data_IF_996422848730
#
_entry.id   IF_996422848730
#
_cell.length_a   1.000
_cell.length_b   1.000
_cell.length_c   1.000
_cell.angle_alpha   90.00
_cell.angle_beta   90.00
_cell.angle_gamma   90.00
#
_symmetry.space_group_name_H-M   'P 1'
#
loop_
_entity.id
_entity.type
_entity.pdbx_description
1 polymer ?
#
# COMPACT_ATOMS: atom_id res chain seq x y z
N UNK A 1 -24.88 25.91 6.73
CA UNK A 1 -24.38 24.68 7.36
C UNK A 1 -25.41 23.24 7.09
N UNK A 2 -24.41 21.96 5.92
CA UNK A 2 -25.47 21.07 5.81
C UNK A 2 -25.71 20.57 7.33
N UNK A 3 -26.46 19.47 7.18
CA UNK A 3 -26.75 18.64 8.71
C UNK A 3 -25.83 18.08 8.69
N UNK A 4 -24.70 17.01 10.09
CA UNK A 4 -23.98 16.36 10.13
C UNK A 4 -24.61 14.92 10.16
N UNK A 5 -23.82 13.92 8.76
CA UNK A 5 -24.11 12.83 8.10
C UNK A 5 -23.40 11.74 8.62
N UNK A 6 -23.32 10.87 9.25
CA UNK A 6 -22.01 9.48 9.54
C UNK A 6 -21.94 8.64 8.38
N UNK A 7 -21.02 9.06 7.81
CA UNK A 7 -20.72 8.00 6.37
C UNK A 7 -21.01 6.78 6.40
N UNK A 8 -20.93 5.99 7.29
CA UNK A 8 -21.54 4.52 7.82
C UNK A 8 -22.35 4.40 8.37
N UNK A 9 -23.49 5.36 8.64
CA UNK A 9 -24.73 5.20 8.78
C UNK A 9 -25.52 5.05 7.81
N UNK A 10 -26.00 4.42 7.05
CA UNK A 10 -26.68 4.21 6.10
C UNK A 10 -27.20 2.43 5.81
N UNK A 11 -28.66 2.63 5.93
CA UNK A 11 -29.99 1.80 5.30
C UNK A 11 -29.42 2.80 3.44
N UNK A 12 -28.93 2.50 3.09
CA UNK A 12 -29.15 2.45 1.56
C UNK A 12 -29.15 4.48 0.68
N UNK A 13 -28.38 4.85 1.88
CA UNK A 13 -28.56 6.35 1.35
C UNK A 13 -27.15 6.87 0.95
N UNK A 14 -26.64 7.20 -0.46
CA UNK A 14 -25.49 8.03 -0.48
C UNK A 14 -24.96 9.12 -0.09
N UNK A 15 -24.52 8.90 0.95
CA UNK A 15 -24.21 10.52 1.87
C UNK A 15 -23.45 11.87 1.15
N UNK A 16 -22.97 11.58 -0.50
CA UNK A 16 -22.69 12.38 -0.93
C UNK A 16 -24.09 13.01 -2.77
N UNK A 17 -25.02 12.51 -2.19
CA UNK A 17 -25.71 12.34 -3.54
C UNK A 17 -26.46 14.14 -3.40
N UNK A 18 -26.64 15.33 -4.30
CA UNK A 18 -27.15 16.08 -4.14
C UNK A 18 -25.80 17.42 -3.84
N UNK A 19 -24.96 16.96 -3.53
CA UNK A 19 -23.91 17.37 -3.23
C UNK A 19 -22.32 18.38 -4.28
N UNK A 20 -23.21 17.42 -5.39
CA UNK A 20 -21.94 17.69 -6.52
C UNK A 20 -21.15 18.97 -7.12
N UNK A 21 -22.41 20.26 -7.12
CA UNK A 21 -22.40 21.25 -7.51
C UNK A 21 -21.42 22.41 -6.24
N UNK A 22 -21.80 21.85 -4.96
CA UNK A 22 -21.03 22.73 -4.22
C UNK A 22 -19.71 21.91 -3.72
N UNK A 23 -19.07 20.63 -4.15
CA UNK A 23 -18.18 20.10 -4.43
C UNK A 23 -17.64 21.24 -5.58
N UNK A 24 -18.02 20.89 -6.54
CA UNK A 24 -17.26 21.88 -7.63
C UNK A 24 -17.27 22.96 -7.34
N UNK A 25 -17.86 23.91 -6.52
CA UNK A 25 -17.80 25.34 -6.57
C UNK A 25 -16.53 25.55 -5.88
N UNK A 26 -15.67 24.29 -4.93
CA UNK A 26 -14.51 24.53 -4.49
C UNK A 26 -13.50 24.37 -5.07
N UNK A 27 -13.52 24.15 -6.29
CA UNK A 27 -12.51 24.18 -6.88
C UNK A 27 -12.17 25.61 -7.85
N UNK A 28 -13.37 26.36 -7.97
CA UNK A 28 -13.38 27.69 -8.54
C UNK A 28 -12.79 28.88 -7.17
N UNK A 29 -12.69 28.50 -5.81
CA UNK A 29 -12.06 29.37 -4.72
C UNK A 29 -9.96 29.07 -5.11
N UNK A 30 -9.58 30.26 -3.79
CA UNK A 30 -8.14 29.83 -4.44
C UNK A 30 -8.05 28.39 -3.66
N UNK A 31 -8.61 28.73 -2.62
CA UNK A 31 -8.12 27.35 -1.81
C UNK A 31 -8.42 25.93 -2.51
N UNK A 32 -9.33 25.56 -3.30
CA UNK A 32 -9.79 24.46 -4.51
C UNK A 32 -8.22 24.11 -5.01
N UNK A 33 -7.85 25.53 -6.08
CA UNK A 33 -7.28 25.66 -7.24
C UNK A 33 -6.08 25.42 -6.45
N UNK A 34 -5.53 26.13 -5.27
CA UNK A 34 -4.33 25.70 -4.71
C UNK A 34 -4.07 24.30 -4.44
N UNK A 35 -5.11 23.70 -4.04
CA UNK A 35 -5.04 22.40 -3.41
C UNK A 35 -4.93 21.57 -4.75
N UNK A 36 -5.62 21.83 -5.59
CA UNK A 36 -5.78 20.90 -7.03
C UNK A 36 -4.56 21.04 -7.67
N UNK A 37 -4.12 22.36 -8.57
CA UNK A 37 -2.51 22.67 -8.92
C UNK A 37 -1.36 22.13 -8.49
N UNK A 38 -1.09 22.28 -6.68
CA UNK A 38 -0.20 21.59 -6.03
C UNK A 38 -0.28 20.33 -5.98
N UNK A 39 -1.16 19.57 -5.57
CA UNK A 39 -1.66 17.82 -5.84
C UNK A 39 -1.40 17.48 -7.46
N UNK A 40 -1.48 17.97 -8.23
CA UNK A 40 -1.42 17.78 -9.47
C UNK A 40 0.01 17.87 -9.89
N UNK A 41 0.97 18.94 -10.07
CA UNK A 41 1.95 18.97 -9.81
C UNK A 41 3.28 18.16 -9.58
N UNK A 42 2.51 17.32 -8.14
CA UNK A 42 3.21 16.68 -7.13
C UNK A 42 2.98 15.65 -7.68
N UNK A 43 1.92 15.37 -7.98
CA UNK A 43 1.61 13.78 -8.82
C UNK A 43 2.40 13.90 -10.08
N UNK A 44 1.96 14.50 -11.63
CA UNK A 44 2.68 14.16 -12.53
C UNK A 44 4.53 14.54 -12.44
N UNK A 45 5.00 15.10 -11.35
CA UNK A 45 6.28 14.98 -11.22
C UNK A 45 6.70 13.44 -10.80
N UNK A 46 5.75 13.21 -10.28
CA UNK A 46 6.05 11.53 -9.57
C UNK A 46 5.56 10.66 -9.95
N UNK A 47 4.80 10.77 -11.24
CA UNK A 47 4.22 9.41 -12.59
C UNK A 47 5.42 9.09 -13.65
N UNK A 48 4.90 8.39 -14.31
CA UNK A 48 6.15 7.77 -15.51
C UNK A 48 5.39 9.16 -16.61
N UNK A 49 6.08 9.12 -18.12
CA UNK A 49 5.98 9.90 -18.48
C UNK A 49 4.86 9.42 -19.18
N UNK A 50 3.86 9.68 -20.06
CA UNK A 50 2.44 9.44 -20.81
C UNK A 50 3.05 8.63 -22.24
N UNK A 51 2.20 7.32 -22.47
CA UNK A 51 0.82 6.92 -21.75
C UNK A 51 1.25 5.97 -21.23
N UNK A 52 0.21 6.53 -19.89
CA UNK A 52 -0.29 5.09 -18.85
C UNK A 52 -1.35 5.11 -18.47
N UNK A 53 -1.68 4.05 -17.50
CA UNK A 53 -2.97 3.64 -17.03
C UNK A 53 -2.76 4.29 -15.56
N UNK A 54 -4.05 5.01 -15.68
CA UNK A 54 -3.94 5.87 -14.06
C UNK A 54 -5.81 4.63 -13.49
N UNK A 55 -5.84 4.76 -12.25
CA UNK A 55 -7.02 4.66 -11.58
C UNK A 55 -6.90 5.74 -10.86
N UNK A 56 -8.64 6.55 -10.82
CA UNK A 56 -8.66 7.36 -9.47
C UNK A 56 -9.79 7.04 -9.23
N UNK A 57 -9.43 6.33 -7.90
CA UNK A 57 -10.05 5.67 -6.88
C UNK A 57 -10.73 6.72 -6.08
N UNK A 58 -11.86 6.60 -5.91
CA UNK A 58 -12.84 7.99 -5.14
C UNK A 58 -12.91 9.38 -6.40
N UNK A 59 -12.54 9.30 -7.52
CA UNK A 59 -12.37 10.50 -8.03
C UNK A 59 -13.30 11.22 -8.18
N UNK A 60 -14.82 11.01 -7.91
CA UNK A 60 -16.01 12.09 -7.85
C UNK A 60 -16.41 12.32 -9.20
N UNK A 61 -16.08 13.69 -9.50
CA UNK A 61 -16.93 14.88 -11.02
C UNK A 61 -14.91 15.32 -11.25
N UNK A 62 -14.34 14.22 -11.27
CA UNK A 62 -13.18 14.43 -12.08
C UNK A 62 -11.98 15.26 -12.32
N UNK A 63 -12.18 15.72 -11.34
CA UNK A 63 -11.19 17.31 -11.03
C UNK A 63 -9.64 16.61 -10.89
N UNK A 64 -9.10 15.43 -11.06
CA UNK A 64 -7.71 15.23 -11.24
C UNK A 64 -7.63 14.14 -12.48
N UNK A 65 -8.83 13.45 -12.64
CA UNK A 65 -9.23 12.51 -13.61
C UNK A 65 -8.42 13.34 -15.07
N UNK A 66 -9.56 14.38 -15.38
CA UNK A 66 -9.79 14.89 -16.42
C UNK A 66 -8.51 15.73 -16.69
N UNK A 67 -8.07 16.29 -16.31
CA UNK A 67 -6.13 16.98 -15.95
C UNK A 67 -5.27 15.85 -16.49
N UNK A 68 -5.37 15.21 -15.66
CA UNK A 68 -4.40 13.50 -16.37
C UNK A 68 -4.65 12.83 -17.94
N UNK A 69 -5.95 12.99 -17.96
CA UNK A 69 -6.20 12.38 -19.20
C UNK A 69 -6.00 13.42 -20.26
N UNK A 70 -6.56 14.61 -20.16
CA UNK A 70 -5.65 15.61 -20.82
C UNK A 70 -4.10 15.92 -20.95
N UNK A 71 -3.57 15.07 -20.23
CA UNK A 71 -1.82 15.33 -20.15
C UNK A 71 -1.63 13.78 -20.81
N UNK A 72 -2.69 12.83 -21.25
CA UNK A 72 -2.29 11.63 -22.01
C UNK A 72 -2.01 10.64 -21.30
N UNK A 73 -2.65 10.67 -20.27
CA UNK A 73 -2.96 9.43 -19.95
C UNK A 73 -4.72 8.71 -19.90
N UNK A 74 -4.39 7.38 -20.16
CA UNK A 74 -5.52 6.53 -19.74
C UNK A 74 -5.99 6.34 -18.98
N UNK A 75 -7.24 6.94 -18.41
CA UNK A 75 -7.48 7.49 -16.93
C UNK A 75 -9.25 6.06 -16.73
N UNK A 76 -8.99 6.02 -15.61
CA UNK A 76 -10.51 5.10 -15.09
C UNK A 76 -10.45 5.75 -13.83
N UNK A 77 -12.19 6.77 -13.85
CA UNK A 77 -12.72 6.54 -12.57
C UNK A 77 -13.62 5.65 -11.94
N UNK A 78 -13.36 5.77 -10.89
CA UNK A 78 -14.17 4.70 -9.97
C UNK A 78 -14.84 5.13 -9.03
N UNK A 79 -15.97 5.35 -8.78
CA UNK A 79 -16.77 6.38 -7.89
C UNK A 79 -18.01 5.68 -7.41
N UNK A 80 -18.62 5.11 -6.11
CA UNK A 80 -20.07 4.76 -5.96
C UNK A 80 -21.16 5.09 -6.19
N UNK A 81 -21.11 7.15 -6.72
CA UNK A 81 -22.00 7.93 -6.69
C UNK A 81 -22.29 8.18 -8.26
N UNK A 82 -23.41 7.45 -8.95
CA UNK A 82 -23.99 7.68 -9.89
C UNK A 82 -24.05 9.14 -11.06
N UNK A 83 -24.31 9.88 -10.04
CA UNK A 83 -24.24 11.43 -9.92
C UNK A 83 -22.99 11.80 -10.00
N UNK A 84 -22.07 11.76 -9.62
CA UNK A 84 -20.78 12.03 -9.94
C UNK A 84 -20.15 11.98 -10.61
N UNK A 85 -19.90 10.31 -11.38
CA UNK A 85 -19.68 9.73 -12.37
C UNK A 85 -20.34 10.32 -13.35
N UNK A 86 -21.77 10.62 -13.96
CA UNK A 86 -22.68 11.36 -14.70
C UNK A 86 -21.80 13.17 -15.59
N UNK A 87 -21.72 13.61 -14.20
CA UNK A 87 -20.80 15.02 -13.85
C UNK A 87 -19.47 14.76 -14.61
N UNK A 88 -18.78 13.84 -13.87
CA UNK A 88 -17.48 13.55 -14.77
C UNK A 88 -17.25 13.38 -16.32
N UNK A 89 -18.33 12.59 -16.47
CA UNK A 89 -18.53 12.55 -17.78
C UNK A 89 -18.62 13.77 -19.04
N UNK A 90 -19.95 14.08 -18.32
CA UNK A 90 -20.07 15.77 -19.01
C UNK A 90 -18.63 16.49 -19.35
N UNK A 91 -18.44 16.61 -17.80
CA UNK A 91 -16.87 17.23 -18.06
C UNK A 91 -15.64 17.51 -19.09
N UNK A 92 -15.07 15.89 -19.06
CA UNK A 92 -14.72 15.24 -19.39
C UNK A 92 -14.94 15.53 -21.25
N UNK A 93 -15.97 15.47 -21.55
CA UNK A 93 -16.21 16.00 -22.90
C UNK A 93 -15.81 16.67 -22.83
N UNK A 94 -16.71 17.98 -22.14
CA UNK A 94 -16.46 19.23 -22.60
C UNK A 94 -14.94 19.91 -22.84
N UNK A 95 -14.17 18.86 -22.17
CA UNK A 95 -12.76 18.98 -22.07
C UNK A 95 -11.96 18.32 -23.27
N UNK A 96 -12.56 17.62 -23.69
CA UNK A 96 -12.24 17.07 -25.10
C UNK A 96 -11.63 16.07 -24.79
N UNK A 97 -11.90 15.43 -23.66
CA UNK A 97 -11.24 14.13 -23.08
C UNK A 97 -11.65 12.55 -22.88
N UNK A 98 -11.63 11.65 -22.87
CA UNK A 98 -12.65 10.13 -22.36
C UNK A 98 -11.88 10.05 -21.31
N UNK A 99 -12.92 9.61 -20.63
CA UNK A 99 -12.36 8.63 -19.19
C UNK A 99 -13.21 7.45 -19.24
N UNK A 100 -12.76 6.11 -18.98
CA UNK A 100 -13.60 5.38 -18.45
C UNK A 100 -13.93 5.35 -16.85
N UNK A 101 -15.64 5.28 -17.18
CA UNK A 101 -16.59 5.43 -15.74
C UNK A 101 -16.73 4.16 -15.18
N UNK A 102 -16.24 3.76 -13.91
CA UNK A 102 -16.88 2.98 -13.17
C UNK A 102 -17.54 3.09 -12.09
N UNK A 103 -19.06 2.55 -11.75
CA UNK A 103 -19.93 2.61 -10.61
C UNK A 103 -19.08 1.99 -9.72
N UNK A 104 -18.87 1.94 -8.43
CA UNK A 104 -18.70 0.95 -7.19
C UNK A 104 -17.71 1.94 -6.24
N UNK A 105 -17.18 1.09 -5.23
CA UNK A 105 -16.66 1.30 -3.96
C UNK A 105 -14.74 1.32 -4.46
N UNK A 106 -14.17 1.93 -3.51
CA UNK A 106 -12.59 1.61 -3.63
C UNK A 106 -12.27 0.21 -3.18
N UNK A 107 -13.08 -0.57 -2.07
CA UNK A 107 -12.47 -1.58 -2.23
C UNK A 107 -13.19 -2.67 -2.99
N UNK A 108 -14.09 -2.56 -4.08
CA UNK A 108 -14.51 -3.69 -4.80
C UNK A 108 -13.56 -3.45 -6.11
N UNK A 109 -12.37 -2.30 -5.68
CA UNK A 109 -11.89 -1.98 -7.35
C UNK A 109 -11.19 -3.47 -7.50
N UNK A 110 -11.19 -4.30 -7.30
CA UNK A 110 -10.29 -6.10 -7.44
C UNK A 110 -11.45 -6.82 -8.62
N UNK A 111 -13.03 -6.34 -8.35
CA UNK A 111 -13.92 -7.39 -9.19
C UNK A 111 -13.94 -6.03 -10.47
N UNK A 112 -14.12 -4.66 -9.72
CA UNK A 112 -14.71 -3.96 -10.93
C UNK A 112 -13.68 -3.40 -12.36
N UNK A 113 -12.53 -3.25 -11.58
CA UNK A 113 -11.51 -2.63 -12.59
C UNK A 113 -10.32 -3.62 -12.94
N UNK A 114 -10.58 -5.43 -12.91
CA UNK A 114 -10.21 -6.24 -12.52
C UNK A 114 -9.31 -7.00 -14.04
N UNK A 115 -8.69 -8.42 -13.93
CA UNK A 115 -7.88 -8.50 -15.19
C UNK A 115 -6.23 -8.74 -14.34
N UNK A 116 -5.72 -8.24 -13.46
CA UNK A 116 -4.45 -8.54 -12.92
C UNK A 116 -4.03 -6.80 -12.67
N UNK A 117 -2.78 -7.01 -12.38
CA UNK A 117 -2.18 -5.28 -12.08
C UNK A 117 -2.28 -4.99 -13.43
N UNK A 118 -2.39 -3.59 -13.57
CA UNK A 118 -2.90 -3.13 -14.93
C UNK A 118 -2.67 -1.13 -14.70
N UNK A 119 -2.30 -1.05 -13.92
CA UNK A 119 -2.56 0.13 -13.51
C UNK A 119 -0.90 1.05 -13.04
N UNK A 120 -0.09 2.08 -13.87
CA UNK A 120 0.48 2.72 -13.73
C UNK A 120 1.07 3.38 -12.37
N UNK A 121 -0.37 4.33 -11.66
CA UNK A 121 -0.82 4.78 -10.92
C UNK A 121 -2.15 4.57 -10.42
N UNK A 122 -2.38 5.08 -9.01
CA UNK A 122 -3.48 4.72 -8.70
C UNK A 122 -3.75 6.15 -7.56
N UNK A 123 -4.76 6.81 -7.57
CA UNK A 123 -4.83 7.96 -6.73
C UNK A 123 -6.20 7.58 -5.49
N UNK A 124 -6.16 7.65 -4.75
CA UNK A 124 -6.78 7.60 -3.60
C UNK A 124 -6.97 9.57 -3.04
N UNK A 125 -8.03 9.96 -3.49
CA UNK A 125 -7.97 11.35 -2.66
C UNK A 125 -9.26 11.58 -1.91
N UNK A 126 -9.00 12.16 -0.61
CA UNK A 126 -10.41 12.85 0.52
C UNK A 126 -11.36 11.45 0.13
N UNK A 127 -10.50 9.97 0.48
CA UNK A 127 -11.32 9.05 0.55
C UNK A 127 -11.44 7.93 1.30
N UNK A 128 -9.77 7.50 1.69
CA UNK A 128 -9.55 6.92 3.20
C UNK A 128 -9.73 7.48 4.63
N UNK A 129 -10.29 8.79 4.36
CA UNK A 129 -11.54 9.57 5.12
C UNK A 129 -12.77 9.09 5.88
N UNK A 130 -12.93 8.51 4.71
CA UNK A 130 -14.73 8.21 4.74
C UNK A 130 -15.09 6.73 4.79
N UNK A 131 -13.90 6.14 4.18
CA UNK A 131 -14.25 3.98 3.94
C UNK A 131 -14.21 3.53 5.50
N UNK A 132 -14.29 2.58 5.86
CA UNK A 132 -15.02 1.86 7.44
C UNK A 132 -13.33 1.81 7.55
N UNK A 133 -12.78 0.78 6.71
CA UNK A 133 -11.26 -0.05 6.27
C UNK A 133 -10.04 0.80 5.51
N UNK A 134 -9.82 1.95 6.10
CA UNK A 134 -8.57 2.20 4.81
C UNK A 134 -7.46 1.10 4.68
N UNK A 135 -7.03 0.56 5.37
CA UNK A 135 -6.18 -0.35 4.77
C UNK A 135 -6.59 -1.48 3.86
N UNK A 136 -8.26 -2.02 4.23
CA UNK A 136 -9.09 -2.61 2.79
C UNK A 136 -8.52 -2.06 1.63
N UNK A 137 -9.41 -0.74 2.03
CA UNK A 137 -9.50 0.24 0.57
C UNK A 137 -7.72 0.24 -0.44
N UNK A 138 -6.94 0.20 0.70
CA UNK A 138 -4.86 0.33 0.33
C UNK A 138 -4.78 -1.06 -0.35
N UNK A 139 -5.61 -1.98 0.14
CA UNK A 139 -4.82 -3.44 -0.38
C UNK A 139 -6.20 -3.90 -1.71
N UNK A 140 -6.94 -3.48 -1.88
CA UNK A 140 -7.87 -3.70 -3.46
C UNK A 140 -6.99 -2.90 -3.91
N UNK A 141 -6.73 -1.21 -4.16
CA UNK A 141 -5.91 -0.41 -4.82
C UNK A 141 -4.43 -1.05 -5.15
N UNK A 142 -4.05 -1.68 -4.33
CA UNK A 142 -2.71 -2.25 -4.58
C UNK A 142 -2.76 -3.45 -5.60
N UNK A 143 -3.88 -4.42 -5.10
CA UNK A 143 -4.10 -5.54 -6.18
C UNK A 143 -3.84 -4.99 -7.75
N UNK A 144 -4.67 -4.36 -7.99
CA UNK A 144 -4.67 -3.64 -9.52
C UNK A 144 -3.76 -2.67 -10.22
N UNK A 145 -2.84 -2.44 -9.09
CA UNK A 145 -1.22 -1.75 -9.31
C UNK A 145 -0.12 -2.52 -9.67
N UNK A 146 0.73 -2.42 -10.89
CA UNK A 146 1.65 -2.58 -11.03
C UNK A 146 2.66 -2.47 -10.40
N UNK A 147 3.36 -3.48 -10.60
CA UNK A 147 5.32 -3.23 -9.54
C UNK A 147 5.48 -2.12 -9.98
N UNK A 148 6.01 -1.15 -9.24
CA UNK A 148 6.63 0.34 -8.93
C UNK A 148 5.25 0.84 -9.74
N UNK A 149 4.21 0.95 -9.88
CA UNK A 149 2.98 1.97 -9.68
C UNK A 149 3.37 3.03 -8.82
N UNK A 150 2.84 4.06 -9.08
CA UNK A 150 2.91 5.30 -7.91
C UNK A 150 1.03 5.24 -7.04
N UNK A 151 1.02 5.25 -5.85
CA UNK A 151 -0.02 5.49 -5.19
C UNK A 151 0.25 7.29 -4.65
N UNK A 152 -0.98 8.00 -4.94
CA UNK A 152 -1.26 9.43 -4.54
C UNK A 152 -2.32 9.61 -3.66
N UNK A 153 -1.92 9.68 -1.97
CA UNK A 153 -3.74 9.91 -1.48
C UNK A 153 -3.35 11.39 -0.93
N UNK A 154 -4.26 11.97 -0.54
CA UNK A 154 -4.65 13.13 -0.25
C UNK A 154 -5.55 13.17 0.77
N UNK A 155 -5.33 13.75 2.05
CA UNK A 155 -5.76 12.87 3.38
C UNK A 155 -6.00 14.07 4.18
N UNK A 156 -7.10 14.45 5.47
CA UNK A 156 -7.35 15.54 6.14
C UNK A 156 -6.53 15.14 7.07
N UNK A 157 -5.31 16.27 7.55
CA UNK A 157 -4.18 16.22 8.20
C UNK A 157 -4.39 16.46 9.97
N UNK A 158 -4.81 15.47 10.34
CA UNK A 158 -4.86 15.34 12.09
C UNK A 158 -4.62 16.40 12.62
N UNK A 159 -3.28 17.17 12.93
CA UNK A 159 -2.24 17.71 13.38
C UNK A 159 -2.61 19.22 12.92
N UNK A 160 -2.98 19.11 11.84
CA UNK A 160 -3.88 20.63 10.90
C UNK A 160 -4.81 21.16 11.53
N UNK A 161 -6.18 20.06 12.59
CA UNK A 161 -7.38 20.19 12.22
C UNK A 161 -7.50 21.51 12.84
N UNK A 162 -7.11 22.11 14.32
CA UNK A 162 -7.53 22.89 14.65
C UNK A 162 -6.84 24.40 14.47
N UNK A 163 -6.09 24.15 12.85
CA UNK A 163 -6.01 25.79 12.54
C UNK A 163 -6.96 26.58 12.30
N UNK A 164 -7.78 26.24 11.75
CA UNK A 164 -8.71 26.97 11.06
C UNK A 164 -9.86 27.30 11.89
N UNK A 165 -10.38 26.39 13.26
CA UNK A 165 -10.84 26.86 13.99
C UNK A 165 -10.53 28.04 14.62
N UNK A 166 -9.34 27.98 15.25
CA UNK A 166 -8.19 28.84 15.93
C UNK A 166 -8.52 29.60 15.62
N UNK A 167 -7.55 30.12 13.94
CA UNK A 167 -7.78 31.21 13.43
C UNK A 167 -8.95 31.80 13.22
N UNK A 168 -10.39 31.26 12.98
CA UNK A 168 -11.91 31.76 13.52
C UNK A 168 -12.37 32.35 14.40
N UNK A 169 -11.11 31.93 15.45
CA UNK A 169 -11.38 32.39 17.03
C UNK A 169 -12.70 31.36 17.73
N UNK A 170 -13.14 30.46 16.60
CA UNK A 170 -13.68 29.61 17.64
C UNK A 170 -12.92 28.72 18.49
N UNK A 171 -12.64 28.76 19.95
CA UNK A 171 -11.42 28.15 20.84
C UNK A 171 -12.06 26.91 21.12
N UNK A 172 -13.90 26.75 21.16
CA UNK A 172 -14.55 25.76 21.23
C UNK A 172 -13.88 24.29 20.44
N UNK A 173 -14.39 24.82 19.30
CA UNK A 173 -13.81 23.70 18.21
C UNK A 173 -12.66 23.48 17.96
N UNK A 174 -11.55 24.77 18.18
CA UNK A 174 -10.33 24.14 17.77
C UNK A 174 -9.68 23.58 19.29
N UNK A 175 -10.04 23.81 20.61
CA UNK A 175 -9.47 22.41 21.96
C UNK A 175 -10.30 20.95 21.44
N UNK A 176 -11.29 21.13 20.60
CA UNK A 176 -12.19 19.93 21.03
C UNK A 176 -11.33 18.98 19.07
N UNK A 177 -10.83 20.09 18.23
CA UNK A 177 -10.27 19.70 17.25
C UNK A 177 -8.17 19.08 17.53
N UNK A 178 -8.51 19.26 19.23
CA UNK A 178 -6.87 18.98 19.67
C UNK A 178 -6.67 17.39 19.70
N UNK A 179 -7.81 16.84 20.13
CA UNK A 179 -7.99 15.48 20.59
C UNK A 179 -8.92 14.33 19.94
N UNK A 180 -9.95 15.09 19.17
CA UNK A 180 -10.50 14.18 18.24
C UNK A 180 -10.10 14.01 16.78
N UNK A 181 -10.18 12.61 16.33
CA UNK A 181 -9.47 12.17 15.09
C UNK A 181 -10.49 11.89 14.20
N UNK A 182 -11.79 12.64 14.56
CA UNK A 182 -13.02 13.22 13.76
C UNK A 182 -12.97 14.69 13.69
N UNK A 183 -13.56 15.24 12.27
CA UNK A 183 -14.13 16.24 11.86
C UNK A 183 -14.74 16.56 10.34
N UNK A 184 -15.96 17.50 10.94
CA UNK A 184 -16.71 17.51 9.50
C UNK A 184 -16.34 18.22 8.80
N UNK A 185 -16.26 18.28 7.72
CA UNK A 185 -15.85 18.99 6.44
C UNK A 185 -17.36 19.52 6.75
N UNK A 186 -17.35 20.94 5.17
CA UNK A 186 -18.19 21.78 5.01
C UNK A 186 -19.32 20.86 4.33
N UNK A 187 -19.16 19.54 3.79
CA UNK A 187 -19.85 19.25 3.15
C UNK A 187 -21.21 18.31 4.11
N UNK A 188 -20.81 18.59 5.67
CA UNK A 188 -21.85 17.83 6.89
C UNK A 188 -21.30 16.50 6.98
N UNK A 189 -20.38 15.92 6.51
CA UNK A 189 -20.14 14.68 6.40
C UNK A 189 -19.01 14.13 7.46
N UNK A 190 -18.98 13.31 8.26
CA UNK A 190 -18.42 13.50 9.36
C UNK A 190 -16.93 12.49 9.03
N UNK A 191 -15.58 12.53 8.86
CA UNK A 191 -14.56 11.76 8.43
C UNK A 191 -13.42 11.92 9.52
N UNK A 192 -12.50 10.88 8.86
CA UNK A 192 -11.53 10.51 9.81
C UNK A 192 -10.65 11.81 9.39
N UNK A 193 -9.70 12.24 10.38
CA UNK A 193 -8.70 12.75 9.89
C UNK A 193 -6.53 12.08 10.71
N UNK A 194 -6.35 12.16 9.51
CA UNK A 194 -4.81 11.19 10.12
C UNK A 194 -3.64 12.13 10.21
N UNK A 195 -2.60 11.30 11.15
CA UNK A 195 -1.30 11.64 11.30
C UNK A 195 -0.54 11.19 10.12
N UNK A 196 0.44 11.50 9.57
CA UNK A 196 1.34 11.51 8.37
C UNK A 196 1.72 9.67 8.84
N UNK A 197 2.27 9.60 10.19
CA UNK A 197 2.75 8.37 10.47
C UNK A 197 1.72 7.10 10.17
N UNK A 198 0.57 7.29 10.69
CA UNK A 198 -0.73 5.90 10.45
C UNK A 198 -0.89 6.09 9.02
N UNK A 199 -0.91 6.98 8.12
CA UNK A 199 -0.96 6.68 6.79
C UNK A 199 0.13 6.06 5.92
N UNK A 200 1.16 6.79 6.39
CA UNK A 200 2.70 5.86 6.02
C UNK A 200 2.48 4.11 6.74
N UNK A 201 2.21 3.71 7.81
CA UNK A 201 2.14 2.83 8.53
C UNK A 201 1.06 1.55 7.75
N UNK A 202 -0.13 2.08 7.20
CA UNK A 202 -1.26 1.68 6.30
C UNK A 202 -0.90 1.21 5.70
N UNK A 203 0.40 2.16 4.62
CA UNK A 203 0.80 1.96 3.05
C UNK A 203 1.36 0.90 3.24
N UNK A 204 2.63 0.66 4.34
CA UNK A 204 3.56 -0.60 3.96
C UNK A 204 2.73 -1.57 4.26
N UNK A 205 1.35 -1.71 5.59
CA UNK A 205 1.04 -2.86 5.73
C UNK A 205 0.26 -3.59 4.86
N UNK A 206 -0.05 -2.28 3.45
CA UNK A 206 -0.83 -3.22 2.57
C UNK A 206 -0.46 -2.97 0.98
N UNK A 207 1.29 -3.40 1.14
CA UNK A 207 1.90 -3.55 -0.04
C UNK A 207 3.05 -2.10 -1.16
N UNK A 208 2.84 -1.32 -0.06
CA UNK A 208 3.25 0.11 -0.61
C UNK A 208 4.50 0.94 0.12
N UNK A 209 5.34 1.43 -0.43
CA UNK A 209 6.35 2.09 -0.04
C UNK A 209 6.17 3.13 -0.53
N UNK A 210 5.92 4.12 1.16
CA UNK A 210 6.20 5.43 0.88
C UNK A 210 7.19 6.35 0.63
N UNK A 211 7.06 7.02 -0.23
CA UNK A 211 8.12 8.31 -1.00
C UNK A 211 8.28 9.76 -0.33
N UNK A 212 7.54 9.74 -0.45
CA UNK A 212 6.95 11.42 -0.19
C UNK A 212 5.65 11.90 0.61
N UNK A 213 5.73 13.23 1.93
CA UNK A 213 4.31 13.36 1.90
C UNK A 213 4.69 15.14 1.87
N UNK A 214 3.71 15.70 1.66
CA UNK A 214 3.74 17.43 1.75
C UNK A 214 2.43 17.49 2.30
N UNK A 215 2.44 19.18 2.88
CA UNK A 215 1.49 19.67 3.62
C UNK A 215 0.71 20.47 2.64
N UNK A 216 -0.78 20.14 2.18
CA UNK A 216 -1.49 21.04 1.87
C UNK A 216 -2.39 22.22 1.72
N UNK A 217 -2.44 23.16 1.63
CA UNK A 217 -3.22 24.75 1.94
C UNK A 217 -3.16 24.61 3.83
N UNK A 218 -1.68 25.36 3.75
CA UNK A 218 -1.10 26.13 5.39
C UNK A 218 -1.93 27.67 5.01
N UNK A 219 -1.46 28.23 4.04
CA UNK A 219 -2.11 29.69 4.05
C UNK A 219 -2.87 30.38 3.50
N UNK A 220 -3.34 29.26 2.64
CA UNK A 220 -4.49 29.60 1.70
C UNK A 220 -6.05 28.75 2.36
N UNK A 221 -5.94 27.88 3.44
CA UNK A 221 -6.76 27.89 4.43
C UNK A 221 -7.71 28.48 5.37
N UNK A 222 -7.17 29.57 5.93
CA UNK A 222 -8.38 30.50 6.77
C UNK A 222 -8.99 31.76 5.51
N UNK A 223 -8.40 31.72 3.86
CA UNK A 223 -8.81 32.70 3.25
C UNK A 223 -10.56 32.25 3.14
N UNK A 224 -11.61 32.64 3.33
CA UNK A 224 -12.98 32.51 3.17
C UNK A 224 -13.30 33.44 1.95
N UNK A 225 -13.44 33.10 0.44
CA UNK A 225 -14.67 33.47 -0.36
C UNK A 225 -13.96 35.28 -0.96
N UNK A 226 -13.56 35.48 -2.33
CA UNK A 226 -14.21 35.18 -3.68
C UNK A 226 -13.15 34.69 -4.37
N UNK A 227 -13.92 34.41 -5.53
CA UNK A 227 -12.81 34.17 -6.86
C UNK A 227 -12.11 35.32 -6.84
N UNK A 228 -10.14 34.92 -6.51
CA UNK A 228 -9.10 35.89 -6.85
C UNK A 228 -8.68 36.49 -8.74
N UNK A 229 -8.26 37.11 -8.65
CA UNK A 229 -7.22 37.28 -9.66
C UNK A 229 -6.10 36.34 -10.09
N UNK A 230 -6.33 36.14 -11.28
CA UNK A 230 -5.00 34.81 -12.10
C UNK A 230 -4.11 35.98 -11.43
N UNK A 231 -3.63 36.63 -11.13
CA UNK A 231 -2.67 37.10 -10.28
C UNK A 231 -2.31 36.48 -9.04
N UNK A 232 -2.80 36.53 -8.16
CA UNK A 232 -3.20 36.33 -6.53
C UNK A 232 -3.19 34.86 -6.35
N UNK A 233 -3.89 33.93 -7.75
CA UNK A 233 -3.36 32.57 -7.33
C UNK A 233 -2.22 31.81 -7.49
N UNK A 234 -1.34 32.62 -8.49
CA UNK A 234 0.17 32.36 -8.93
C UNK A 234 1.12 32.68 -7.36
N UNK A 235 0.74 33.50 -7.32
CA UNK A 235 1.44 33.93 -5.42
C UNK A 235 1.17 33.24 -4.67
N UNK A 236 0.04 33.00 -4.22
CA UNK A 236 -0.63 31.93 -3.65
C UNK A 236 0.26 30.17 -3.86
N UNK A 237 -0.12 29.72 -4.66
CA UNK A 237 1.08 28.45 -5.31
C UNK A 237 2.34 28.62 -4.94
N UNK A 238 2.74 29.76 -5.61
CA UNK A 238 4.30 29.66 -5.37
C UNK A 238 4.72 29.71 -3.76
N UNK A 239 3.93 30.60 -3.07
CA UNK A 239 4.45 30.29 -1.20
C UNK A 239 4.32 29.07 -0.64
N UNK A 240 2.56 28.46 -1.33
CA UNK A 240 2.58 27.43 -0.72
C UNK A 240 3.21 26.70 -1.56
N UNK A 241 4.04 26.09 -2.12
CA UNK A 241 5.48 24.98 -2.96
C UNK A 241 6.20 24.95 -2.14
N UNK A 242 6.18 26.62 -1.48
CA UNK A 242 7.85 26.33 -0.89
C UNK A 242 7.60 25.51 0.55
N UNK A 243 6.70 25.53 1.12
CA UNK A 243 6.54 25.79 2.37
C UNK A 243 5.63 23.79 2.28
N UNK A 244 5.09 23.53 1.29
CA UNK A 244 4.75 21.83 0.89
C UNK A 244 5.50 20.93 1.20
N UNK A 245 6.78 21.01 1.53
CA UNK A 245 7.94 19.77 2.00
C UNK A 245 8.76 20.18 2.89
N UNK A 246 8.37 21.91 3.38
CA UNK A 246 9.44 22.08 5.11
C UNK A 246 8.37 22.03 5.93
N UNK A 247 9.31 21.33 7.35
CA UNK A 247 9.21 21.44 8.22
C UNK A 247 9.56 22.73 9.15
N UNK A 248 8.94 23.35 10.09
CA UNK A 248 7.57 22.74 10.46
C UNK A 248 6.19 22.82 9.57
N UNK A 249 6.08 23.29 8.72
CA UNK A 249 5.24 24.09 7.84
C UNK A 249 4.02 23.23 7.38
N UNK A 250 4.88 22.73 6.73
CA UNK A 250 3.69 20.76 5.88
C UNK A 250 3.06 20.08 7.38
N UNK A 251 3.79 20.19 8.66
CA UNK A 251 2.81 19.34 9.80
C UNK A 251 1.57 19.79 10.19
N UNK A 252 1.39 21.40 10.06
CA UNK A 252 0.39 22.15 10.29
C UNK A 252 -1.11 22.17 8.79
N UNK A 253 -0.82 22.05 7.86
CA UNK A 253 -1.56 22.41 6.67
C UNK A 253 -2.80 21.53 6.94
N UNK A 254 -3.82 22.41 6.49
CA UNK A 254 -4.76 21.34 6.53
C UNK A 254 -5.23 20.01 6.13
N UNK A 255 -4.38 19.69 4.95
CA UNK A 255 -4.53 18.50 4.16
C UNK A 255 -2.43 17.70 4.15
N UNK A 256 -3.11 16.48 4.01
CA UNK A 256 -1.56 15.34 3.95
C UNK A 256 -1.61 14.82 2.39
N UNK A 257 -0.76 15.37 1.84
CA UNK A 257 -0.59 14.40 0.28
C UNK A 257 0.26 13.25 0.66
N UNK A 258 0.45 11.78 0.68
CA UNK A 258 1.72 11.24 0.53
C UNK A 258 1.67 10.73 -0.95
N UNK A 259 2.93 10.58 -1.09
CA UNK A 259 3.02 9.63 -2.27
C UNK A 259 3.92 8.00 -1.68
N UNK A 260 3.83 7.00 -2.43
CA UNK A 260 4.11 5.73 -2.41
C UNK A 260 4.18 5.16 -3.66
N UNK A 261 5.23 3.96 -3.36
CA UNK A 261 5.50 3.39 -4.72
C UNK A 261 5.10 1.93 -4.44
N UNK A 262 4.44 0.93 -5.36
CA UNK A 262 4.34 -0.37 -5.12
C UNK A 262 5.32 -1.32 -5.08
N UNK A 263 5.39 -2.21 -3.44
CA UNK A 263 6.52 -2.91 -3.91
C UNK A 263 5.88 -4.45 -3.82
N UNK A 264 6.99 -5.14 -4.22
CA UNK A 264 6.39 -6.32 -5.16
C UNK A 264 5.49 -6.98 -3.99
N UNK A 265 4.25 -7.92 -4.27
CA UNK A 265 3.70 -9.06 -3.54
C UNK A 265 4.68 -9.13 -2.91
N UNK A 266 4.34 -9.25 -1.41
CA UNK A 266 5.29 -10.34 -0.62
C UNK A 266 4.80 -11.67 -0.74
N UNK A 267 3.66 -12.34 -1.32
CA UNK A 267 3.41 -13.70 -1.98
C UNK A 267 4.37 -14.55 -3.24
N UNK A 268 5.20 -15.48 -2.54
CA UNK A 268 5.22 -16.25 -3.86
C UNK A 268 4.29 -17.31 -4.17
N UNK A 269 4.07 -17.49 -5.74
CA UNK A 269 3.36 -18.67 -5.64
C UNK A 269 3.87 -20.32 -5.85
N UNK A 270 3.94 -20.58 -4.38
CA UNK A 270 5.14 -21.81 -4.26
C UNK A 270 4.36 -23.03 -5.41
N UNK A 271 3.16 -23.38 -5.53
CA UNK A 271 2.85 -23.99 -6.22
C UNK A 271 3.03 -23.73 -7.90
N UNK A 272 3.26 -22.69 -8.37
CA UNK A 272 3.98 -22.67 -9.82
C UNK A 272 5.48 -22.70 -9.57
N UNK A 273 6.17 -22.43 -8.90
CA UNK A 273 7.42 -22.50 -8.67
C UNK A 273 8.12 -23.70 -8.35
N UNK A 274 6.59 -25.00 -7.38
CA UNK A 274 7.47 -26.22 -7.67
C UNK A 274 6.92 -26.81 -8.71
N UNK A 275 5.92 -26.51 -9.64
CA UNK A 275 5.27 -27.45 -10.81
C UNK A 275 6.68 -26.75 -11.40
N UNK A 276 7.00 -25.87 -12.02
CA UNK A 276 8.63 -25.20 -13.13
C UNK A 276 9.54 -26.28 -12.55
N UNK A 277 9.87 -26.37 -11.15
CA UNK A 277 11.17 -26.99 -10.48
C UNK A 277 10.86 -28.14 -11.18
N UNK A 278 10.17 -29.49 -11.02
CA UNK A 278 10.04 -30.37 -11.45
C UNK A 278 9.95 -30.60 -12.94
N UNK A 279 9.57 -29.51 -13.61
CA UNK A 279 9.46 -29.29 -15.28
C UNK A 279 10.90 -29.21 -15.81
N UNK A 280 12.10 -28.61 -14.93
CA UNK A 280 13.21 -28.44 -14.62
C UNK A 280 14.06 -29.64 -14.21
N UNK A 281 13.66 -30.27 -13.73
CA UNK A 281 14.22 -31.34 -13.10
C UNK A 281 14.82 -32.83 -14.23
N UNK A 282 15.96 -32.66 -14.60
CA UNK A 282 16.19 -33.91 -15.35
C UNK A 282 17.30 -34.81 -14.71
N UNK A 283 17.59 -35.62 -15.24
CA UNK A 283 18.80 -36.80 -14.69
C UNK A 283 18.53 -37.21 -13.52
N UNK A 284 19.33 -37.63 -12.61
CA UNK A 284 19.55 -37.68 -11.19
C UNK A 284 18.38 -36.86 -10.14
N UNK A 285 18.16 -35.40 -10.74
CA UNK A 285 17.40 -35.10 -10.14
C UNK A 285 16.00 -35.55 -9.76
N UNK A 286 15.46 -35.85 -10.86
CA UNK A 286 14.22 -36.24 -11.09
C UNK A 286 13.64 -37.78 -10.55
N UNK A 287 14.95 -38.61 -10.57
CA UNK A 287 15.16 -39.44 -9.89
C UNK A 287 14.91 -39.51 -8.20
N UNK A 288 15.63 -38.65 -7.84
CA UNK A 288 16.18 -38.68 -6.54
C UNK A 288 14.51 -37.59 -6.11
N UNK A 289 14.16 -36.65 -6.63
CA UNK A 289 13.02 -36.21 -6.44
C UNK A 289 11.21 -36.46 -7.40
N UNK A 290 11.37 -37.43 -7.36
CA UNK A 290 9.81 -38.07 -8.22
C UNK A 290 8.77 -36.79 -8.21
N UNK A 291 8.17 -36.73 -9.08
CA UNK A 291 7.00 -35.86 -8.90
C UNK A 291 5.35 -35.97 -8.24
N UNK A 292 5.75 -37.68 -8.80
CA UNK A 292 4.59 -37.76 -8.00
C UNK A 292 4.09 -38.49 -6.52
N UNK A 293 5.20 -38.23 -5.91
CA UNK A 293 5.44 -38.24 -4.76
C UNK A 293 5.59 -36.87 -3.72
N UNK A 294 5.20 -35.45 -4.31
CA UNK A 294 5.66 -34.65 -3.84
C UNK A 294 4.91 -34.07 -2.82
N UNK A 295 4.63 -33.60 -1.62
CA UNK A 295 4.23 -32.63 -0.94
C UNK A 295 3.41 -31.53 -1.52
N UNK A 296 2.30 -31.37 -1.88
CA UNK A 296 1.43 -30.17 -2.80
C UNK A 296 0.74 -29.02 -1.71
N UNK A 297 0.43 -27.99 -2.32
CA UNK A 297 -0.62 -27.28 -2.21
C UNK A 297 -0.72 -27.19 -0.11
N UNK A 298 -1.90 -27.51 0.28
CA UNK A 298 -1.91 -27.31 1.76
C UNK A 298 -0.81 -28.75 2.64
N UNK A 299 -0.76 -29.85 1.87
CA UNK A 299 -0.10 -30.27 2.61
C UNK A 299 1.16 -29.81 2.80
N UNK A 300 1.80 -29.17 1.91
CA UNK A 300 3.40 -28.55 1.57
C UNK A 300 3.38 -27.97 2.99
N UNK A 301 2.32 -26.79 3.00
CA UNK A 301 1.96 -25.60 3.70
C UNK A 301 1.94 -26.41 5.15
N UNK A 302 0.78 -27.16 4.98
CA UNK A 302 0.76 -27.72 6.50
C UNK A 302 2.28 -28.38 7.44
N UNK A 303 3.01 -29.01 6.12
CA UNK A 303 4.26 -29.44 6.61
C UNK A 303 5.24 -28.42 7.16
N UNK A 304 5.43 -27.28 6.28
CA UNK A 304 6.26 -26.51 6.80
C UNK A 304 5.65 -25.58 7.67
N UNK A 305 4.36 -25.62 8.62
CA UNK A 305 4.07 -24.34 9.10
C UNK A 305 4.36 -25.06 10.83
N UNK A 306 4.38 -26.55 10.75
CA UNK A 306 4.60 -27.59 11.83
C UNK A 306 5.91 -27.58 12.37
N UNK A 307 6.89 -27.34 11.28
CA UNK A 307 8.00 -27.61 11.44
C UNK A 307 8.90 -26.03 11.88
N UNK A 308 9.12 -26.34 13.19
CA UNK A 308 10.46 -25.07 13.89
C UNK A 308 11.57 -24.55 13.34
N UNK A 309 11.99 -25.61 12.71
CA UNK A 309 13.28 -25.38 12.47
C UNK A 309 13.75 -26.22 11.14
N UNK A 310 14.74 -25.43 10.41
CA UNK A 310 15.37 -25.74 9.03
C UNK A 310 16.80 -25.74 8.91
N UNK A 311 17.73 -26.55 8.16
CA UNK A 311 18.94 -26.27 7.70
C UNK A 311 19.22 -24.73 6.50
N UNK A 312 19.57 -23.71 7.05
CA UNK A 312 19.37 -22.65 6.05
C UNK A 312 21.54 -22.92 5.68
N UNK A 313 21.80 -23.36 4.11
CA UNK A 313 23.16 -23.27 3.48
C UNK A 313 22.73 -21.45 2.87
N UNK A 314 24.21 -21.36 3.28
CA UNK A 314 24.57 -19.77 2.67
C UNK A 314 25.96 -20.13 2.25
N UNK A 315 26.72 -19.09 0.92
CA UNK A 315 27.67 -19.02 0.57
C UNK A 315 28.78 -18.25 1.42
N UNK A 316 29.90 -18.52 2.12
CA UNK A 316 31.09 -17.83 2.88
C UNK A 316 31.67 -17.04 1.56
N UNK A 317 32.20 -15.65 1.76
CA UNK A 317 33.07 -15.03 1.05
C UNK A 317 34.32 -15.60 0.17
N UNK A 318 34.84 -16.98 0.85
CA UNK A 318 35.54 -17.50 0.02
C UNK A 318 35.09 -18.85 -0.64
N UNK A 319 33.82 -18.85 -1.24
CA UNK A 319 32.76 -19.73 -2.02
C UNK A 319 32.25 -21.18 -0.97
N UNK A 320 32.84 -21.41 0.48
CA UNK A 320 32.46 -22.67 1.23
C UNK A 320 31.36 -22.43 1.29
N UNK A 321 30.71 -23.42 1.54
CA UNK A 321 29.17 -23.34 2.22
C UNK A 321 29.11 -22.96 3.89
N UNK A 322 28.41 -22.53 4.72
CA UNK A 322 27.78 -22.62 5.76
C UNK A 322 26.41 -22.91 5.72
N UNK A 323 26.11 -24.51 6.50
CA UNK A 323 24.87 -24.85 6.46
C UNK A 323 24.79 -24.55 8.93
N UNK A 324 23.71 -23.86 8.70
CA UNK A 324 23.01 -23.74 10.21
C UNK A 324 21.68 -24.06 9.95
N UNK A 325 21.64 -24.80 11.33
CA UNK A 325 19.99 -24.84 11.88
C UNK A 325 19.31 -23.51 12.29
N UNK A 326 18.24 -23.29 11.73
CA UNK A 326 17.66 -21.66 11.91
C UNK A 326 16.11 -22.13 12.36
N UNK A 327 15.44 -21.33 13.36
CA UNK A 327 14.36 -21.25 13.33
C UNK A 327 13.50 -19.84 12.32
N UNK A 328 11.82 -20.51 11.91
CA UNK A 328 11.69 -19.79 11.28
C UNK A 328 10.33 -19.97 10.49
N UNK A 329 9.21 -18.64 10.47
CA UNK A 329 8.15 -19.30 9.84
C UNK A 329 8.04 -18.83 8.17
N UNK A 330 6.64 -19.40 8.30
CA UNK A 330 6.33 -19.31 6.44
C UNK A 330 4.76 -18.02 6.75
N UNK A 331 5.13 -17.61 5.37
CA UNK A 331 3.75 -16.78 5.16
C UNK A 331 3.53 -16.51 3.79
N UNK A 332 2.41 -16.68 3.11
CA UNK A 332 2.37 -16.69 1.86
C UNK A 332 3.73 -16.88 0.77
N UNK A 333 3.94 -18.02 1.26
CA UNK A 333 4.91 -18.78 0.18
C UNK A 333 6.34 -18.30 0.36
N UNK A 334 6.69 -17.14 1.37
CA UNK A 334 7.81 -16.89 1.44
C UNK A 334 8.44 -17.97 3.17
N UNK A 335 10.17 -17.40 3.54
CA UNK A 335 10.65 -18.32 4.43
C UNK A 335 11.02 -16.96 5.22
N UNK A 336 10.65 -16.75 6.79
CA UNK A 336 10.99 -16.02 7.03
C UNK A 336 12.19 -16.31 8.44
N UNK A 337 13.12 -15.78 8.47
CA UNK A 337 14.30 -16.52 9.12
C UNK A 337 14.80 -15.20 9.77
N UNK A 338 14.61 -14.97 11.32
CA UNK A 338 14.97 -13.75 11.97
C UNK A 338 16.08 -14.15 12.27
N UNK A 339 17.06 -13.12 12.86
CA UNK A 339 18.94 -13.28 12.88
C UNK A 339 19.22 -11.89 13.83
N UNK A 340 19.99 -12.29 14.50
CA UNK A 340 20.81 -11.18 15.43
C UNK A 340 21.87 -10.34 14.17
N UNK A 341 22.13 -9.33 14.39
CA UNK A 341 23.39 -8.63 13.77
C UNK A 341 24.19 -9.11 13.90
N UNK A 342 25.23 -9.00 12.36
CA UNK A 342 26.68 -9.78 12.28
C UNK A 342 26.47 -10.99 12.36
N UNK A 343 25.56 -12.18 12.62
CA UNK A 343 25.04 -13.73 12.23
C UNK A 343 25.93 -13.95 11.17
N UNK A 344 27.02 -15.09 11.14
CA UNK A 344 27.61 -15.07 10.03
C UNK A 344 26.24 -15.20 8.79
N UNK A 345 25.44 -16.07 8.72
CA UNK A 345 24.61 -15.92 7.59
C UNK A 345 24.09 -15.02 7.49
N UNK A 346 24.25 -13.91 7.67
CA UNK A 346 23.50 -12.37 7.61
C UNK A 346 24.76 -11.69 6.69
N UNK A 347 25.77 -11.80 7.45
CA UNK A 347 27.10 -11.61 6.38
C UNK A 347 27.37 -11.92 5.16
N UNK A 348 26.80 -13.34 5.03
CA UNK A 348 26.91 -14.40 3.75
C UNK A 348 25.87 -13.78 2.98
N UNK A 349 25.13 -13.30 3.16
CA UNK A 349 23.58 -13.22 2.71
C UNK A 349 23.93 -11.51 2.46
N UNK A 350 24.54 -10.59 2.59
CA UNK A 350 24.72 -9.68 2.39
C UNK A 350 25.85 -9.31 1.38
N UNK A 351 27.13 -10.78 1.57
CA UNK A 351 27.83 -11.22 0.23
C UNK A 351 27.24 -11.77 -1.17
N UNK A 352 26.58 -12.98 -0.61
CA UNK A 352 25.46 -13.49 -2.15
C UNK A 352 23.88 -13.99 -1.12
N UNK A 353 23.28 -13.30 -2.22
CA UNK A 353 21.51 -12.99 -1.66
C UNK A 353 21.37 -14.66 -1.70
N UNK A 354 21.57 -15.59 -2.29
CA UNK A 354 21.40 -16.89 -2.85
C UNK A 354 21.40 -17.63 -1.64
N UNK A 355 20.65 -18.82 -1.42
CA UNK A 355 20.25 -19.73 -0.03
C UNK A 355 19.73 -20.84 -0.83
N UNK A 356 19.86 -21.96 -0.23
CA UNK A 356 19.22 -23.16 0.16
C UNK A 356 18.35 -23.61 1.59
N UNK A 357 17.58 -23.71 1.59
CA UNK A 357 17.00 -24.37 2.78
C UNK A 357 16.17 -25.37 3.01
N UNK A 358 16.49 -26.43 3.95
CA UNK A 358 15.59 -27.99 3.95
C UNK A 358 15.01 -27.73 5.38
N UNK A 359 14.22 -28.56 5.03
CA UNK A 359 13.48 -29.08 6.33
C UNK A 359 13.15 -30.70 6.03
N UNK A 360 13.24 -31.04 7.19
CA UNK A 360 12.71 -32.73 6.87
C UNK A 360 12.24 -33.25 8.66
N UNK A 361 11.77 -34.54 8.21
CA UNK A 361 11.01 -35.32 9.22
C UNK A 361 11.28 -36.96 8.84
N UNK A 362 11.27 -37.53 9.91
CA UNK A 362 11.52 -39.09 10.09
C UNK A 362 12.85 -39.72 9.01
N UNK A 363 12.79 -40.91 8.96
CA UNK A 363 14.27 -41.32 8.47
C UNK A 363 13.65 -42.83 8.15
N UNK A 364 14.56 -43.22 6.62
CA UNK A 364 14.37 -44.60 6.22
C UNK A 364 12.95 -44.32 5.23
N UNK A 365 11.90 -45.04 5.06
CA UNK A 365 10.89 -45.33 4.65
C UNK A 365 9.71 -44.37 4.99
N UNK A 366 9.80 -43.50 5.89
CA UNK A 366 8.82 -42.77 6.58
C UNK A 366 9.51 -41.03 6.61
N UNK A 367 10.17 -40.85 5.55
CA UNK A 367 10.83 -39.48 5.38
C UNK A 367 10.15 -38.45 4.57
N UNK A 368 10.45 -37.16 4.95
CA UNK A 368 10.01 -36.58 4.07
C UNK A 368 10.88 -34.87 4.44
N UNK A 369 10.88 -34.71 3.08
CA UNK A 369 12.22 -33.56 2.57
C UNK A 369 11.33 -32.49 1.60
N UNK A 370 11.97 -31.38 2.21
CA UNK A 370 11.39 -30.21 1.40
C UNK A 370 12.69 -29.32 1.50
N UNK A 371 12.95 -28.65 0.28
CA UNK A 371 14.01 -28.25 -0.15
C UNK A 371 13.71 -26.81 -0.99
N UNK A 372 14.09 -25.65 -0.54
CA UNK A 372 13.43 -24.61 -1.35
C UNK A 372 14.74 -23.81 -1.61
N UNK A 373 15.05 -23.35 -2.53
CA UNK A 373 16.13 -22.78 -3.20
C UNK A 373 16.05 -21.31 -3.84
N UNK A 374 16.52 -19.93 -3.41
CA UNK A 374 16.55 -19.01 -3.84
C UNK A 374 16.59 -17.39 -2.95
N UNK A 375 16.79 -16.46 -3.96
CA UNK A 375 17.18 -15.07 -3.55
C UNK A 375 16.37 -14.75 -2.08
N UNK A 376 17.44 -13.85 -1.20
CA UNK A 376 17.47 -13.63 0.02
C UNK A 376 17.07 -12.53 -0.05
N UNK A 377 16.16 -11.50 0.76
CA UNK A 377 15.91 -9.96 1.33
C UNK A 377 16.56 -9.99 2.65
N UNK A 378 17.22 -8.88 3.06
CA UNK A 378 17.42 -8.96 4.24
C UNK A 378 17.37 -7.75 4.59
N UNK A 379 16.30 -7.75 5.94
CA UNK A 379 15.53 -6.91 6.37
C UNK A 379 16.21 -6.18 7.38
N UNK A 380 16.58 -5.42 7.68
CA UNK A 380 17.77 -5.02 8.97
C UNK A 380 16.95 -4.01 10.13
N UNK A 381 15.84 -3.39 9.43
CA UNK A 381 14.93 -2.79 10.36
C UNK A 381 13.70 -3.53 10.71
N UNK A 382 13.35 -4.80 11.32
CA UNK A 382 12.15 -5.81 10.95
C UNK A 382 11.08 -5.32 11.81
N UNK A 383 11.21 -4.10 12.50
CA UNK A 383 9.51 -3.60 13.34
C UNK A 383 8.78 -3.47 12.83
N UNK A 384 8.24 -3.38 11.54
CA UNK A 384 6.88 -3.35 10.88
C UNK A 384 6.99 -4.58 10.61
N UNK A 385 7.43 -5.98 10.56
CA UNK A 385 7.28 -7.21 10.18
C UNK A 385 7.35 -7.79 11.40
N UNK A 386 8.08 -7.60 12.56
CA UNK A 386 7.38 -8.20 14.35
C UNK A 386 6.53 -7.45 14.86
N UNK A 387 6.23 -6.07 14.85
CA UNK A 387 4.86 -5.48 15.51
C UNK A 387 3.69 -5.60 14.85
N UNK A 388 3.85 -6.55 13.56
CA UNK A 388 2.42 -7.17 12.70
C UNK A 388 2.10 -8.74 12.96
N UNK A 389 2.21 -9.44 11.71
CA UNK A 389 2.23 -10.99 12.09
C UNK A 389 3.11 -11.48 12.14
N UNK A 390 4.58 -11.22 11.72
CA UNK A 390 5.47 -12.44 12.28
C UNK A 390 5.92 -12.29 13.96
N UNK A 391 5.90 -11.49 14.91
CA UNK A 391 5.79 -11.28 16.08
C UNK A 391 5.30 -12.39 16.56
N UNK A 392 3.69 -12.24 16.20
CA UNK A 392 2.65 -12.82 16.86
C UNK A 392 2.87 -14.83 16.34
N UNK A 393 2.91 -15.18 14.95
CA UNK A 393 3.10 -16.07 14.73
C UNK A 393 4.45 -16.92 15.38
N UNK A 394 5.53 -15.83 15.71
CA UNK A 394 6.59 -16.35 16.39
C UNK A 394 6.08 -16.69 17.54
N UNK A 395 5.32 -16.42 18.65
CA UNK A 395 4.74 -16.38 19.93
C UNK A 395 4.24 -17.87 19.64
N UNK A 396 2.94 -17.75 19.18
CA UNK A 396 2.66 -18.85 18.93
C UNK A 396 3.38 -20.02 18.90
N UNK A 397 4.23 -19.63 17.54
CA UNK A 397 4.91 -21.38 17.46
C UNK A 397 6.44 -21.34 17.98
N UNK A 398 6.54 -20.76 19.03
CA UNK A 398 7.57 -20.50 19.79
C UNK A 398 8.02 -20.01 21.23
N UNK A 399 6.78 -19.87 21.72
CA UNK A 399 6.10 -19.56 22.84
C UNK A 399 7.48 -18.50 23.48
N UNK A 400 7.87 -17.46 22.88
CA UNK A 400 8.60 -16.80 23.04
C UNK A 400 8.57 -14.85 22.07
N UNK A 401 9.26 -14.50 22.40
CA UNK A 401 9.52 -13.11 22.23
C UNK A 401 10.42 -12.43 20.98
N UNK A 402 10.10 -12.60 19.51
CA UNK A 402 11.00 -12.53 18.67
C UNK A 402 11.77 -10.88 18.98
N UNK A 403 10.53 -9.76 18.67
CA UNK A 403 11.07 -8.66 19.19
C UNK A 403 12.29 -8.42 20.46
N UNK A 404 12.45 -8.77 21.38
CA UNK A 404 13.50 -9.00 22.11
C UNK A 404 14.88 -9.71 22.09
N UNK A 405 14.69 -9.80 20.76
CA UNK A 405 16.22 -10.15 20.27
C UNK A 405 16.36 -10.28 18.58
N UNK A 406 15.78 -10.66 17.95
CA UNK A 406 15.71 -10.47 16.37
C UNK A 406 16.02 -8.53 16.11
N UNK A 407 17.42 -8.56 15.51
CA UNK A 407 17.69 -7.44 14.55
C UNK A 407 17.70 -7.41 13.04
N UNK A 408 17.56 -8.69 12.33
CA UNK A 408 17.67 -8.66 11.10
C UNK A 408 16.39 -9.63 10.56
N UNK A 409 15.78 -9.91 9.39
CA UNK A 409 14.65 -10.91 9.30
C UNK A 409 15.07 -11.22 7.85
N UNK A 410 15.82 -12.08 7.11
CA UNK A 410 16.54 -12.78 6.10
C UNK A 410 15.13 -13.54 5.62
N UNK A 411 14.26 -12.78 4.40
CA UNK A 411 13.04 -13.59 3.40
C UNK A 411 14.00 -13.91 2.37
N UNK A 412 13.74 -15.18 2.31
CA UNK A 412 13.59 -16.55 1.19
C UNK A 412 12.88 -16.29 0.45
N UNK A 413 12.98 -15.82 -0.73
CA UNK A 413 12.18 -15.67 -1.94
C UNK A 413 12.21 -17.41 -2.68
N UNK A 414 11.08 -18.17 -2.82
CA UNK A 414 11.20 -19.29 -3.64
C UNK A 414 11.93 -19.04 -5.15
N UNK A 415 12.86 -19.56 -5.66
CA UNK A 415 12.86 -20.08 -7.28
C UNK A 415 12.96 -21.36 -7.46
N UNK A 416 13.11 -22.36 -6.85
CA UNK A 416 13.11 -23.30 -6.46
C UNK A 416 12.75 -24.38 -5.34
N UNK A 417 11.41 -25.21 -5.62
CA UNK A 417 11.00 -25.87 -4.67
C UNK A 417 10.79 -27.05 -4.98
N UNK A 418 11.56 -28.50 -3.96
CA UNK A 418 10.97 -29.52 -4.40
C UNK A 418 10.72 -30.24 -3.01
N UNK A 419 10.23 -31.09 -3.14
CA UNK A 419 9.55 -32.15 -1.69
C UNK A 419 9.41 -33.54 -2.19
N UNK A 420 9.21 -34.74 -1.15
CA UNK A 420 9.46 -35.77 -1.21
C UNK A 420 8.58 -36.41 0.05
N UNK A 421 7.98 -37.47 -0.17
CA UNK A 421 7.25 -37.80 0.92
C UNK A 421 7.17 -39.67 0.59
N UNK A 422 8.47 -39.78 1.39
CA UNK A 422 8.32 -41.46 1.12
C UNK A 422 7.24 -42.43 1.84
N UNK A 423 6.53 -41.55 2.38
CA UNK A 423 5.16 -42.59 2.84
C UNK A 423 4.05 -42.98 1.46
N UNK A 424 4.56 -42.32 0.31
CA UNK A 424 3.85 -42.83 -1.00
C UNK A 424 4.70 -43.55 -1.44
N UNK A 425 5.85 -44.06 -1.33
CA UNK A 425 6.45 -45.07 -2.23
C UNK A 425 6.52 -46.63 -1.81
#
# INVERSE_FOLDING_TARGET
MLAVVDPLDAEHTDPFAGKAEFFDGHYRSIRGRVRLELVLERLLAALPPAPGRVLDAGGGTGAYAIPLAAAGYDVTLLDPSEEWLEMAGKRAEEAGVSLTLVPGRVEEAVELVGGGPAFDAVLCHAVLMYVEDPEVALRAVRHVAREGAVLSTLEKNRDGLAMRPGFAGDLSEARRALDSPMAAGRLGIMNRAFRVGEVRQMMVRTGWRPVSWAGVRLFSDPHVDDGPDESDVAQWLDLEREVAGRDPYRRVARLLHTLAVAIPPQAADVDAVQAASYARAEGSTREAWPEADALRGAALNEFLERKGYGMLATTRPDGRPHAAMVAFCVRDGLVYLPAMVGAVRVRNLDHDPRASFVVSEGEGADHRAVVVEGDVELVSDPRALLNDWLGEAWRVKFDSDLAAWATDVAVLRPTRVLSHDASND
#
